data_IF_639955320971
#
_entry.id   IF_639955320971
#
_cell.length_a   1.000
_cell.length_b   1.000
_cell.length_c   1.000
_cell.angle_alpha   90.00
_cell.angle_beta   90.00
_cell.angle_gamma   90.00
#
_symmetry.space_group_name_H-M   'P 1'
#
loop_
_entity.id
_entity.type
_entity.pdbx_description
1 polymer ?
#
# COMPACT_ATOMS: atom_id res chain seq x y z
N UNK A 1 -12.51 6.67 -14.20
CA UNK A 1 -12.79 6.26 -12.93
C UNK A 1 -12.99 8.02 -12.02
N UNK A 2 -14.33 7.05 -11.10
CA UNK A 2 -14.72 8.26 -10.11
C UNK A 2 -13.91 8.51 -8.98
N UNK A 3 -14.07 9.13 -8.84
CA UNK A 3 -13.38 9.47 -7.36
C UNK A 3 -13.95 9.10 -6.13
N UNK A 4 -13.60 7.47 -5.88
CA UNK A 4 -14.20 7.07 -4.42
C UNK A 4 -14.33 6.95 -3.12
N UNK A 5 -15.06 7.56 -2.77
CA UNK A 5 -14.97 8.31 -1.27
C UNK A 5 -13.91 7.46 -0.66
N UNK A 6 -13.93 6.00 -0.44
CA UNK A 6 -13.32 5.10 0.24
C UNK A 6 -12.22 4.98 -0.50
N UNK A 7 -11.57 5.54 -1.48
CA UNK A 7 -10.17 5.25 -1.67
C UNK A 7 -9.84 7.23 -1.28
N UNK A 8 -10.42 7.64 -0.65
CA UNK A 8 -9.76 9.33 0.23
C UNK A 8 -9.72 8.76 1.19
N UNK A 9 -10.97 7.69 1.89
CA UNK A 9 -10.59 7.59 3.28
C UNK A 9 -9.77 6.60 3.48
N UNK A 10 -9.27 5.90 2.66
CA UNK A 10 -8.15 5.06 3.08
C UNK A 10 -6.41 5.93 2.94
N UNK A 11 -6.40 6.77 1.20
CA UNK A 11 -5.48 7.45 1.58
C UNK A 11 -5.32 8.37 2.41
N UNK A 12 -6.09 9.05 3.49
CA UNK A 12 -6.22 9.76 4.92
C UNK A 12 -5.61 9.06 5.66
N UNK A 13 -6.28 7.59 6.12
CA UNK A 13 -5.82 6.47 6.71
C UNK A 13 -4.22 6.33 6.80
N UNK A 14 -3.63 6.31 5.45
CA UNK A 14 -2.34 5.83 5.48
C UNK A 14 -1.48 6.82 5.44
N UNK A 15 -1.80 8.32 5.35
CA UNK A 15 -0.78 9.21 5.61
C UNK A 15 -0.83 9.67 6.66
N UNK A 16 -1.88 9.47 7.65
CA UNK A 16 -2.12 9.54 9.37
C UNK A 16 -1.23 8.01 9.88
N UNK A 17 -1.32 7.08 9.92
CA UNK A 17 -0.71 6.13 9.55
C UNK A 17 0.82 6.17 9.64
N UNK A 18 1.17 6.90 8.54
CA UNK A 18 2.62 6.98 8.24
C UNK A 18 3.37 8.48 9.16
N UNK A 19 2.17 9.15 9.81
CA UNK A 19 2.74 10.02 10.01
C UNK A 19 2.88 11.66 9.29
N UNK A 20 2.31 11.88 8.06
CA UNK A 20 2.61 13.00 7.17
C UNK A 20 1.79 13.45 6.90
N UNK A 21 1.96 15.00 6.85
CA UNK A 21 1.08 16.39 6.39
C UNK A 21 0.75 16.17 4.91
N UNK A 22 -0.26 16.78 4.49
CA UNK A 22 -0.43 17.05 3.11
C UNK A 22 0.49 18.07 2.52
N UNK A 23 1.49 19.02 3.27
CA UNK A 23 2.25 19.96 2.77
C UNK A 23 3.71 18.87 2.28
N UNK A 24 3.99 17.93 3.49
CA UNK A 24 5.01 17.07 3.60
C UNK A 24 4.93 16.23 1.82
N UNK A 25 3.34 15.76 2.34
CA UNK A 25 3.18 15.10 0.70
C UNK A 25 3.45 15.36 -0.30
N UNK A 26 3.24 16.94 -0.57
CA UNK A 26 3.22 18.00 -1.79
C UNK A 26 4.53 18.34 -2.10
N UNK A 27 5.37 18.41 -1.14
CA UNK A 27 6.85 18.54 -1.44
C UNK A 27 7.48 17.20 -1.71
N UNK A 28 7.44 15.95 -1.59
CA UNK A 28 7.93 14.63 -1.29
C UNK A 28 7.52 14.46 -2.99
N UNK A 29 6.29 14.48 -3.13
CA UNK A 29 5.91 13.87 -4.49
C UNK A 29 5.72 15.39 -5.82
N UNK A 30 6.15 16.36 -5.56
CA UNK A 30 6.04 17.22 -6.34
C UNK A 30 4.29 17.67 -6.89
N UNK A 31 3.34 16.81 -6.30
CA UNK A 31 1.90 17.51 -6.66
C UNK A 31 1.74 18.25 -5.43
N UNK A 32 1.29 19.59 -6.41
CA UNK A 32 0.74 20.79 -6.10
C UNK A 32 0.11 20.46 -4.61
N UNK A 33 0.08 21.23 -3.39
CA UNK A 33 -0.95 20.87 -2.46
C UNK A 33 -2.28 21.33 -2.50
N UNK A 34 -2.65 22.05 -3.53
CA UNK A 34 -4.49 22.21 -3.48
C UNK A 34 -4.75 21.38 -4.69
N UNK A 35 -4.23 20.58 -5.10
CA UNK A 35 -4.43 19.26 -5.83
C UNK A 35 -4.88 18.26 -4.77
N UNK A 36 -3.49 18.10 -3.70
CA UNK A 36 -3.90 16.61 -2.91
C UNK A 36 -4.92 17.35 -2.08
N UNK A 37 -5.46 18.61 -1.74
CA UNK A 37 -6.29 19.17 -0.93
C UNK A 37 -8.09 18.95 -1.51
N UNK A 38 -7.86 19.52 -2.84
CA UNK A 38 -8.76 18.98 -3.59
C UNK A 38 -9.50 17.75 -4.04
N UNK A 39 -8.61 16.73 -3.74
CA UNK A 39 -8.56 15.21 -3.68
C UNK A 39 -9.28 14.30 -2.58
N UNK A 40 -8.95 15.26 -1.13
CA UNK A 40 -8.72 14.96 -0.18
C UNK A 40 -10.45 15.11 0.27
N UNK A 41 -10.87 16.36 -0.16
CA UNK A 41 -12.43 17.29 0.16
C UNK A 41 -12.98 16.27 -1.20
N UNK A 42 -12.97 15.80 -1.83
CA UNK A 42 -13.42 15.14 -3.47
C UNK A 42 -14.12 16.40 -3.92
N UNK A 43 -13.51 17.58 -4.37
CA UNK A 43 -13.65 18.15 -5.25
C UNK A 43 -13.09 18.18 -6.99
N UNK A 44 -12.03 16.71 -6.59
CA UNK A 44 -11.97 16.49 -8.42
C UNK A 44 -12.72 15.03 -8.33
N UNK A 45 -12.65 14.55 -9.58
CA UNK A 45 -13.75 13.15 -9.91
C UNK A 45 -13.19 12.05 -10.12
N UNK A 46 -11.83 12.37 -9.82
CA UNK A 46 -10.73 10.94 -10.00
C UNK A 46 -9.09 11.37 -9.74
N UNK A 47 -8.61 10.59 -9.00
CA UNK A 47 -7.19 10.99 -8.96
C UNK A 47 -6.50 10.38 -10.41
N UNK A 48 -5.75 11.04 -11.02
CA UNK A 48 -5.08 10.86 -11.84
C UNK A 48 -3.87 9.65 -11.84
N UNK A 49 -3.14 8.99 -12.52
CA UNK A 49 -2.21 8.17 -12.57
C UNK A 49 -0.89 8.74 -12.52
N UNK A 50 -0.56 9.65 -12.88
CA UNK A 50 0.51 10.82 -12.45
C UNK A 50 0.37 11.19 -11.15
N UNK A 51 -0.90 11.33 -10.44
CA UNK A 51 -0.60 11.64 -9.18
C UNK A 51 0.06 10.53 -8.25
N UNK A 52 -0.87 8.83 -8.70
CA UNK A 52 -0.59 7.54 -7.76
C UNK A 52 0.55 7.21 -8.22
N UNK A 53 1.52 7.56 -9.63
CA UNK A 53 2.87 7.40 -9.87
C UNK A 53 3.67 8.42 -8.77
N UNK A 54 3.24 9.76 -8.98
CA UNK A 54 4.39 10.60 -7.96
C UNK A 54 3.81 10.22 -6.44
N UNK A 55 3.22 9.79 -5.98
CA UNK A 55 2.82 9.08 -4.30
C UNK A 55 3.75 7.97 -4.55
N UNK A 56 3.98 6.60 -5.17
CA UNK A 56 4.28 5.65 -5.28
C UNK A 56 6.33 6.22 -5.53
N UNK A 57 6.61 7.08 -6.28
CA UNK A 57 7.96 7.30 -5.97
C UNK A 57 8.26 8.22 -4.46
N UNK A 58 7.33 8.66 -3.77
CA UNK A 58 7.30 9.31 -2.85
C UNK A 58 7.54 8.50 -1.28
N UNK A 59 6.49 7.57 -1.56
CA UNK A 59 6.00 7.03 -0.61
C UNK A 59 6.15 5.35 -1.00
N UNK A 60 7.56 4.04 -1.20
CA UNK A 60 7.38 3.38 -1.55
C UNK A 60 6.54 2.23 -0.82
N UNK A 61 6.24 2.30 0.76
CA UNK A 61 5.95 2.22 1.62
C UNK A 61 4.20 2.06 1.70
N UNK A 62 4.51 2.77 0.98
CA UNK A 62 2.34 3.61 1.08
C UNK A 62 1.52 2.19 0.03
N UNK A 63 -0.13 1.58 0.52
CA UNK A 63 -0.04 0.52 -0.13
C UNK A 63 -0.96 0.50 -0.89
N UNK A 64 -0.60 0.99 -2.26
CA UNK A 64 -1.86 1.83 -3.02
C UNK A 64 -2.50 1.17 -3.55
N UNK A 65 -2.53 -0.74 -3.99
CA UNK A 65 -3.23 -1.55 -4.01
C UNK A 65 -4.40 -1.45 -2.87
N UNK A 66 -4.19 -1.95 -1.97
CA UNK A 66 -5.22 -0.94 -0.57
C UNK A 66 -6.02 0.40 -0.87
N UNK A 67 -5.30 1.28 -1.44
CA UNK A 67 -5.66 2.08 -1.15
C UNK A 67 -6.51 2.60 -2.41
N UNK A 68 -6.38 1.63 -3.61
CA UNK A 68 -7.26 1.59 -4.85
C UNK A 68 -8.24 0.36 -4.60
N UNK A 69 -8.02 -0.41 -3.91
CA UNK A 69 -9.44 -1.57 -4.82
C UNK A 69 -9.79 -2.10 -2.74
N UNK A 70 -9.58 -1.68 -1.81
CA UNK A 70 -9.98 -1.79 -0.68
C UNK A 70 -9.07 -3.07 -0.02
N UNK A 71 -8.82 -4.13 -0.67
CA UNK A 71 -8.05 -5.18 -0.47
C UNK A 71 -6.54 -4.68 -0.50
N UNK A 72 -6.01 -4.60 0.91
CA UNK A 72 -4.86 -5.15 0.99
C UNK A 72 -4.23 -6.03 0.30
N UNK A 73 -3.70 -6.02 -0.37
CA UNK A 73 -3.33 -7.88 -1.10
C UNK A 73 -2.64 -8.14 0.24
N UNK A 74 -3.82 -9.64 0.45
CA UNK A 74 -3.48 -10.04 1.84
C UNK A 74 -2.00 -10.24 1.39
N UNK A 75 -1.67 -10.43 2.27
CA UNK A 75 -0.09 -10.61 2.59
C UNK A 75 -0.19 -11.91 1.56
N UNK A 76 0.66 -12.35 0.54
CA UNK A 76 0.75 -13.67 -0.33
C UNK A 76 1.36 -14.42 0.51
N UNK A 77 0.82 -15.46 0.99
CA UNK A 77 0.93 -15.93 2.35
C UNK A 77 3.00 -17.16 2.31
N UNK A 78 3.22 -16.45 2.01
CA UNK A 78 4.85 -16.31 1.66
C UNK A 78 5.17 -17.04 2.83
N UNK A 79 4.68 -16.15 4.01
CA UNK A 79 5.55 -16.37 5.38
C UNK A 79 4.56 -17.70 5.86
N UNK A 80 3.41 -18.27 5.49
CA UNK A 80 3.21 -19.58 6.30
C UNK A 80 3.47 -20.48 5.16
N UNK A 81 3.45 -20.53 3.57
CA UNK A 81 4.09 -21.04 2.81
C UNK A 81 5.64 -21.82 2.87
N UNK A 82 6.53 -20.58 3.66
CA UNK A 82 8.12 -20.97 3.53
C UNK A 82 8.25 -21.64 4.75
N UNK A 83 7.47 -21.45 5.74
CA UNK A 83 7.49 -22.05 7.19
C UNK A 83 7.45 -23.63 6.75
N UNK A 84 6.42 -23.79 6.42
CA UNK A 84 5.03 -25.01 6.10
C UNK A 84 6.28 -25.38 5.41
N UNK A 85 7.09 -25.25 4.04
CA UNK A 85 7.73 -25.79 3.34
C UNK A 85 9.10 -25.91 4.20
N UNK A 86 9.60 -25.25 5.10
CA UNK A 86 10.80 -25.69 5.67
C UNK A 86 10.55 -26.64 6.88
N UNK A 87 9.62 -26.18 7.57
CA UNK A 87 8.94 -27.73 8.35
C UNK A 87 9.17 -28.94 7.71
N UNK A 88 8.45 -28.87 6.99
CA UNK A 88 8.19 -30.48 5.70
C UNK A 88 9.67 -30.74 5.40
N UNK A 89 10.83 -29.98 4.86
CA UNK A 89 12.01 -29.98 4.74
C UNK A 89 12.74 -30.71 6.24
N UNK A 90 12.50 -30.05 6.87
CA UNK A 90 13.17 -30.41 8.36
C UNK A 90 13.12 -31.86 8.79
N UNK A 91 11.38 -32.20 8.77
CA UNK A 91 11.07 -33.52 9.19
C UNK A 91 11.24 -34.24 8.11
N UNK A 92 11.82 -33.96 6.39
CA UNK A 92 12.53 -35.37 5.75
C UNK A 92 13.89 -35.43 5.99
N UNK A 93 14.54 -34.35 6.74
CA UNK A 93 16.14 -34.91 6.56
C UNK A 93 16.09 -35.53 7.74
N UNK A 94 15.50 -35.10 8.90
CA UNK A 94 15.50 -36.07 10.17
C UNK A 94 15.14 -37.53 9.64
N UNK A 95 14.44 -37.79 8.85
CA UNK A 95 13.79 -39.23 8.92
C UNK A 95 14.82 -39.46 8.59
N UNK A 96 15.92 -39.16 7.33
CA UNK A 96 16.57 -39.80 6.51
C UNK A 96 18.31 -40.04 7.28
N UNK A 97 18.37 -39.20 8.28
CA UNK A 97 19.30 -39.66 9.45
C UNK A 97 19.06 -40.34 10.48
N UNK A 98 18.05 -41.00 10.42
CA UNK A 98 17.45 -42.00 11.38
C UNK A 98 17.70 -43.43 11.05
N UNK A 99 17.82 -44.19 9.97
CA UNK A 99 18.00 -45.08 9.72
C UNK A 99 19.83 -45.11 9.07
#
# INVERSE_FOLDING_TARGET
MKSDPEIRRRLRQEFKRIGVSIEEVSIASGIAKGTLDNIMIGRVSSMKDVHLSALCRAYPDLPLLYILTGHLKENIDLRNDVKAAFEASARALNRLRGE
#
